data_IF_247228294549
#
_entry.id   IF_247228294549
#
_cell.length_a   1.000
_cell.length_b   1.000
_cell.length_c   1.000
_cell.angle_alpha   90.00
_cell.angle_beta   90.00
_cell.angle_gamma   90.00
#
_symmetry.space_group_name_H-M   'P 1'
#
loop_
_entity.id
_entity.type
_entity.pdbx_description
1 polymer ?
#
# COMPACT_ATOMS: atom_id res chain seq x y z
N UNK A 1 12.30 11.78 6.41
CA UNK A 1 10.50 11.82 6.01
C UNK A 1 10.43 13.20 5.43
N UNK A 2 9.52 13.28 4.48
CA UNK A 2 9.32 14.83 4.23
C UNK A 2 7.97 15.18 4.01
N UNK A 3 7.52 16.62 4.02
CA UNK A 3 6.13 16.44 4.38
C UNK A 3 5.30 16.46 3.50
N UNK A 4 6.01 16.15 2.01
CA UNK A 4 5.07 15.14 1.00
C UNK A 4 4.69 14.02 1.81
N UNK A 5 5.01 13.04 2.95
CA UNK A 5 4.59 12.15 2.99
C UNK A 5 3.43 12.59 3.85
N UNK A 6 4.03 13.61 5.11
CA UNK A 6 2.33 13.50 6.00
C UNK A 6 1.45 14.23 5.66
N UNK A 7 1.50 15.08 4.50
CA UNK A 7 0.64 15.17 3.65
C UNK A 7 -0.75 14.27 2.74
N UNK A 8 0.39 13.14 2.30
CA UNK A 8 -0.43 11.92 1.91
C UNK A 8 -1.23 11.35 2.84
N UNK A 9 -0.77 10.77 3.69
CA UNK A 9 -0.95 10.44 4.88
C UNK A 9 -1.94 11.63 5.63
N UNK A 10 -2.62 12.41 5.54
CA UNK A 10 -3.53 12.82 6.32
C UNK A 10 -4.62 13.39 5.31
N UNK A 11 -4.48 12.74 3.52
CA UNK A 11 -5.75 12.77 3.14
C UNK A 11 -5.92 11.28 2.67
N UNK A 12 -4.97 10.23 3.49
CA UNK A 12 -5.91 8.64 3.16
C UNK A 12 -6.81 8.55 4.42
N UNK A 13 -7.90 7.98 4.41
CA UNK A 13 -9.01 7.73 5.08
C UNK A 13 -8.40 6.73 6.49
N UNK A 14 -7.58 6.05 6.15
CA UNK A 14 -6.99 5.27 7.47
C UNK A 14 -6.53 6.17 8.54
N UNK A 15 -5.47 7.06 7.70
CA UNK A 15 -5.08 7.74 8.65
C UNK A 15 -5.53 9.59 9.23
N UNK A 16 -6.34 9.99 8.66
CA UNK A 16 -7.43 11.54 8.60
C UNK A 16 -7.32 11.68 9.82
N UNK A 17 -7.67 11.10 10.57
CA UNK A 17 -8.62 11.26 11.87
C UNK A 17 -7.17 11.38 13.12
N UNK A 18 -6.33 10.62 12.35
CA UNK A 18 -4.64 10.89 13.33
C UNK A 18 -4.22 12.16 14.21
N UNK A 19 -3.71 12.31 15.27
CA UNK A 19 -3.12 13.26 15.70
C UNK A 19 -1.48 13.81 14.88
N UNK A 20 -1.84 15.21 14.66
CA UNK A 20 -0.17 15.46 14.05
C UNK A 20 0.88 14.08 14.58
N UNK A 21 1.17 14.25 15.64
CA UNK A 21 2.37 13.47 16.34
C UNK A 21 2.44 12.16 15.88
N UNK A 22 0.99 11.37 15.95
CA UNK A 22 0.99 9.95 15.28
C UNK A 22 0.92 10.00 14.04
N UNK A 23 0.26 10.71 13.15
CA UNK A 23 0.72 10.84 11.83
C UNK A 23 2.66 11.33 11.18
N UNK A 24 3.13 11.43 12.03
CA UNK A 24 4.61 11.95 11.59
C UNK A 24 5.57 10.31 12.26
N UNK A 25 4.81 9.47 12.83
CA UNK A 25 5.60 7.94 13.52
C UNK A 25 5.33 7.28 12.36
N UNK A 26 4.08 7.65 11.96
CA UNK A 26 3.77 7.03 10.97
C UNK A 26 4.46 6.83 9.35
N UNK A 27 4.46 8.51 9.26
CA UNK A 27 5.58 8.82 8.35
C UNK A 27 6.98 8.39 8.42
N UNK A 28 7.66 8.38 9.60
CA UNK A 28 9.20 7.52 10.02
C UNK A 28 8.85 6.35 9.24
N UNK A 29 8.03 5.53 9.58
CA UNK A 29 7.56 4.11 9.03
C UNK A 29 7.82 3.64 7.48
N UNK A 30 7.26 4.92 6.93
CA UNK A 30 6.54 4.42 5.71
C UNK A 30 7.54 4.42 4.38
N UNK A 31 8.24 4.16 3.66
CA UNK A 31 9.16 3.60 2.91
C UNK A 31 8.84 4.20 1.25
N UNK A 32 9.48 4.87 0.66
CA UNK A 32 9.11 5.41 -0.78
C UNK A 32 9.53 4.38 -1.85
N UNK A 33 8.49 3.58 -2.61
CA UNK A 33 9.07 2.74 -3.72
C UNK A 33 8.61 2.96 -5.22
N UNK A 34 9.34 3.30 -6.09
CA UNK A 34 8.58 3.91 -7.53
C UNK A 34 9.13 2.62 -8.40
N UNK A 35 7.54 2.47 -9.22
CA UNK A 35 7.47 1.26 -9.80
C UNK A 35 7.51 1.88 -11.50
N UNK A 36 7.99 1.91 -12.26
CA UNK A 36 7.82 1.75 -13.74
C UNK A 36 6.32 1.24 -14.63
N UNK A 37 5.82 1.72 -15.58
CA UNK A 37 4.48 1.41 -15.90
C UNK A 37 4.51 -0.43 -16.29
N UNK A 38 3.62 -0.92 -15.70
CA UNK A 38 3.73 -2.38 -15.98
C UNK A 38 4.22 -3.20 -15.21
N UNK A 39 4.84 -2.72 -14.35
CA UNK A 39 6.07 -2.95 -13.63
C UNK A 39 4.82 -3.71 -12.12
N UNK A 40 5.45 -4.61 -12.04
CA UNK A 40 4.42 -5.45 -10.55
C UNK A 40 4.64 -5.40 -9.18
N UNK A 41 3.72 -4.83 -8.80
CA UNK A 41 4.38 -4.26 -7.15
C UNK A 41 4.15 -5.67 -6.63
N UNK A 42 3.47 -6.53 -6.72
CA UNK A 42 3.20 -8.10 -5.75
C UNK A 42 2.43 -8.73 -7.00
N UNK A 43 2.76 -10.18 -6.72
CA UNK A 43 1.93 -11.01 -7.08
C UNK A 43 0.72 -11.75 -5.84
N UNK A 44 0.24 -12.71 -6.42
CA UNK A 44 -0.56 -13.19 -5.80
C UNK A 44 0.13 -14.31 -5.05
N UNK A 45 0.19 -14.75 -3.57
CA UNK A 45 0.57 -15.49 -2.89
C UNK A 45 1.93 -15.44 -2.34
N UNK A 46 2.41 -13.89 -2.76
CA UNK A 46 3.70 -13.32 -2.19
C UNK A 46 3.53 -13.34 -0.52
N UNK A 47 4.26 -13.66 -0.35
CA UNK A 47 4.29 -12.75 1.20
C UNK A 47 4.22 -11.25 1.56
N UNK A 48 3.17 -11.24 2.33
CA UNK A 48 2.53 -10.09 2.54
C UNK A 48 3.07 -9.55 4.27
N UNK A 49 4.08 -8.54 3.17
CA UNK A 49 5.24 -7.85 4.48
C UNK A 49 4.49 -6.76 4.85
N UNK A 50 3.69 -5.85 4.39
CA UNK A 50 2.76 -4.36 4.08
C UNK A 50 1.91 -4.09 3.59
N UNK A 51 1.88 -2.92 3.70
CA UNK A 51 0.20 -2.24 2.60
C UNK A 51 0.81 -1.05 2.06
N UNK A 52 -0.10 -0.81 0.92
CA UNK A 52 0.53 0.45 0.26
C UNK A 52 -0.36 1.56 0.12
N UNK A 53 -0.13 2.42 0.13
CA UNK A 53 -0.83 3.88 -0.10
C UNK A 53 -0.15 4.45 -1.48
N UNK A 54 -1.06 4.62 -2.55
CA UNK A 54 -0.69 5.29 -3.54
C UNK A 54 -0.24 7.07 -3.63
N UNK A 55 0.85 7.28 -3.10
CA UNK A 55 1.36 8.78 -3.19
C UNK A 55 1.06 9.25 -4.62
N UNK A 56 1.78 8.82 -6.01
CA UNK A 56 1.14 9.43 -7.38
C UNK A 56 1.42 8.28 -8.14
N UNK A 57 0.37 8.50 -9.41
CA UNK A 57 -0.06 7.20 -10.65
C UNK A 57 -1.31 6.58 -9.93
N UNK A 58 -1.04 5.23 -10.74
CA UNK A 58 -2.08 4.28 -10.72
C UNK A 58 -2.09 2.89 -10.56
N UNK A 59 -2.40 1.90 -9.96
CA UNK A 59 -1.86 0.76 -9.63
C UNK A 59 -3.75 -0.17 -10.02
N UNK A 60 -3.33 -1.23 -10.72
CA UNK A 60 -4.42 -2.26 -11.06
C UNK A 60 -3.84 -3.50 -10.33
N UNK A 61 -4.96 -3.60 -9.30
CA UNK A 61 -5.07 -5.39 -8.56
C UNK A 61 -6.05 -5.88 -8.73
N UNK A 62 -5.60 -7.02 -9.13
CA UNK A 62 -6.25 -8.26 -10.45
C UNK A 62 -6.16 -9.56 -9.59
N UNK A 63 -7.05 -10.39 -10.38
CA UNK A 63 -6.67 -11.85 -10.70
C UNK A 63 -6.46 -12.66 -11.91
N UNK A 64 -5.95 -13.53 -12.37
CA UNK A 64 -5.80 -14.63 -13.31
C UNK A 64 -6.57 -15.53 -13.43
N UNK A 65 -7.19 -15.38 -14.26
CA UNK A 65 -8.04 -16.83 -14.38
C UNK A 65 -6.94 -17.87 -14.93
N UNK A 66 -7.69 -19.58 -15.00
CA UNK A 66 -6.73 -20.55 -15.18
C UNK A 66 -6.08 -20.36 -16.61
N UNK A 67 -7.23 -19.63 -17.40
CA UNK A 67 -6.49 -19.72 -19.03
C UNK A 67 -5.33 -18.33 -18.83
N UNK A 68 -5.59 -17.86 -18.13
CA UNK A 68 -4.72 -16.49 -18.21
C UNK A 68 -5.03 -14.89 -18.56
N UNK A 69 -6.91 -14.76 -18.19
CA UNK A 69 -6.89 -14.02 -18.45
C UNK A 69 -7.26 -13.23 -17.15
N UNK A 70 -7.24 -11.69 -17.23
CA UNK A 70 -7.08 -10.69 -15.88
C UNK A 70 -8.99 -10.21 -15.80
N UNK A 71 -9.15 -10.43 -14.60
CA UNK A 71 -10.16 -10.26 -13.53
C UNK A 71 -9.62 -8.76 -12.81
N UNK A 72 -10.08 -7.15 -12.99
CA UNK A 72 -9.67 -6.37 -12.57
C UNK A 72 -10.95 -5.88 -11.47
N UNK A 73 -9.94 -6.40 -10.34
CA UNK A 73 -10.77 -5.77 -9.67
C UNK A 73 -10.90 -4.58 -8.60
N UNK A 74 -9.95 -3.84 -8.26
CA UNK A 74 -10.07 -2.39 -8.34
C UNK A 74 -8.45 -1.31 -9.01
N UNK A 75 -8.88 -0.49 -9.24
CA UNK A 75 -7.93 0.51 -9.64
C UNK A 75 -8.04 1.80 -8.82
N UNK A 76 -6.74 1.87 -8.46
CA UNK A 76 -6.37 2.52 -7.37
C UNK A 76 -5.64 4.35 -7.77
N UNK A 77 -6.12 5.18 -7.04
CA UNK A 77 -5.32 6.54 -7.69
C UNK A 77 -4.73 7.10 -5.97
N UNK A 78 -4.14 8.28 -6.13
CA UNK A 78 -3.83 8.61 -5.39
C UNK A 78 -4.25 9.28 -3.94
N UNK A 79 -3.61 8.97 -2.90
CA UNK A 79 -4.62 9.07 -1.43
C UNK A 79 -5.30 7.88 -1.09
N UNK A 80 -4.97 6.53 -2.26
CA UNK A 80 -6.04 5.68 -1.50
C UNK A 80 -5.18 4.44 -1.89
N UNK A 81 -5.43 3.59 -0.32
CA UNK A 81 -4.64 2.42 0.26
C UNK A 81 -5.31 1.08 -0.25
N UNK A 82 -4.43 0.19 -0.73
CA UNK A 82 -4.50 -1.27 -0.69
C UNK A 82 -3.62 -2.02 0.00
N UNK A 83 -4.01 -3.56 0.12
CA UNK A 83 -3.31 -4.83 1.12
C UNK A 83 -3.53 -4.42 2.49
N UNK A 84 -4.65 -3.64 3.00
CA UNK A 84 -4.77 -2.90 4.27
C UNK A 84 -4.74 -4.63 4.99
N UNK A 85 -5.65 -5.60 4.95
CA UNK A 85 -6.41 -6.78 5.45
C UNK A 85 -5.18 -7.09 5.51
N UNK A 86 -3.88 -7.26 5.31
CA UNK A 86 -2.75 -8.18 5.46
C UNK A 86 -2.30 -7.85 6.81
N UNK A 87 -2.56 -6.77 7.43
CA UNK A 87 -2.22 -6.02 8.58
C UNK A 87 -2.53 -7.35 9.60
N UNK A 88 -3.93 -7.30 9.63
CA UNK A 88 -4.76 -8.30 10.18
C UNK A 88 -4.95 -9.43 10.37
N UNK A 89 -4.98 -9.94 8.81
CA UNK A 89 -5.49 -11.25 8.38
C UNK A 89 -3.95 -12.37 8.23
N UNK A 90 -2.66 -11.41 8.11
CA UNK A 90 -1.68 -12.25 7.68
C UNK A 90 -1.87 -13.35 6.23
N UNK A 91 -0.62 -13.48 6.34
CA UNK A 91 -0.89 -14.55 4.55
C UNK A 91 0.27 -13.72 4.11
N UNK A 92 -0.53 -14.66 2.74
CA UNK A 92 -0.16 -13.98 1.27
C UNK A 92 -1.15 -12.91 0.81
N UNK A 93 -0.58 -12.04 -0.32
CA UNK A 93 -1.37 -10.70 -1.11
C UNK A 93 -2.42 -12.00 -2.16
N UNK A 94 -3.47 -11.52 -1.49
CA UNK A 94 -4.91 -12.39 -2.31
C UNK A 94 -4.65 -11.91 -3.61
N UNK A 95 -4.44 -11.47 -4.26
CA UNK A 95 -4.42 -10.62 -5.63
C UNK A 95 -2.98 -10.12 -6.42
N UNK A 96 -2.96 -10.26 -7.47
CA UNK A 96 -2.20 -9.42 -8.19
C UNK A 96 -2.13 -8.01 -8.32
N UNK A 97 -0.94 -7.13 -8.10
CA UNK A 97 -0.80 -5.36 -8.19
C UNK A 97 0.09 -4.98 -9.19
N UNK A 98 -0.19 -4.21 -10.43
CA UNK A 98 0.65 -4.09 -10.91
C UNK A 98 0.67 -2.36 -11.54
N UNK A 99 1.48 -1.85 -11.43
CA UNK A 99 1.60 -0.32 -11.49
C UNK A 99 0.54 -0.54 -12.99
N UNK A 100 0.06 0.44 -13.49
CA UNK A 100 -0.60 1.45 -14.22
C UNK A 100 0.05 2.22 -15.53
N UNK A 101 0.67 3.13 -14.83
CA UNK A 101 1.84 3.89 -14.78
C UNK A 101 2.38 4.71 -14.27
N UNK A 102 3.66 5.54 -14.49
CA UNK A 102 4.83 5.19 -13.29
C UNK A 102 4.30 5.81 -12.30
N UNK A 103 4.62 4.89 -11.30
CA UNK A 103 3.82 5.18 -10.22
C UNK A 103 4.95 5.41 -8.65
N UNK A 104 4.41 6.12 -7.95
CA UNK A 104 4.73 6.15 -6.62
C UNK A 104 4.57 5.65 -5.43
N UNK A 105 4.73 4.49 -4.41
CA UNK A 105 4.00 4.05 -3.27
C UNK A 105 4.66 4.58 -1.90
N UNK A 106 3.64 4.57 -1.26
CA UNK A 106 4.51 4.28 0.48
C UNK A 106 3.88 2.98 1.01
N UNK A 107 5.19 2.26 1.63
CA UNK A 107 5.42 1.26 1.87
C UNK A 107 5.28 1.18 3.24
N UNK A 108 4.37 0.82 3.83
CA UNK A 108 4.15 0.87 5.43
C UNK A 108 4.20 -0.40 5.53
N UNK A 109 5.62 -1.04 6.41
CA UNK A 109 5.86 -2.51 6.66
C UNK A 109 5.01 -3.00 7.84
N UNK A 110 4.29 -4.27 7.70
CA UNK A 110 3.52 -4.58 8.92
C UNK A 110 3.96 -4.61 9.90
N UNK A 111 4.91 -5.29 10.08
CA UNK A 111 5.60 -5.78 10.95
C UNK A 111 6.23 -4.88 12.47
N UNK A 112 6.40 -3.40 11.71
CA UNK A 112 6.38 -2.12 12.54
C UNK A 112 5.22 -1.69 12.90
N UNK A 113 4.34 -1.80 12.08
CA UNK A 113 3.05 -1.22 12.17
C UNK A 113 2.22 -1.94 13.43
N UNK A 114 2.64 -3.24 13.44
CA UNK A 114 1.82 -4.51 14.38
C UNK A 114 2.66 -4.17 15.59
N UNK A 115 3.86 -4.68 15.53
CA UNK A 115 4.56 -3.92 16.64
C UNK A 115 4.68 -2.76 17.74
N UNK A 116 4.32 -1.55 16.90
CA UNK A 116 3.90 -0.27 17.19
C UNK A 116 2.46 -0.69 17.96
N UNK A 117 1.61 -1.41 17.46
CA UNK A 117 0.12 -1.33 18.06
C UNK A 117 0.65 -2.55 19.49
N UNK A 118 1.29 -3.23 19.67
CA UNK A 118 1.32 -4.07 20.24
C UNK A 118 1.86 -3.51 21.86
N UNK A 119 2.55 -2.78 21.69
CA UNK A 119 3.27 -1.91 22.62
C UNK A 119 2.24 -0.63 23.49
N UNK A 120 1.35 -0.97 22.98
CA UNK A 120 0.05 -0.11 23.75
C UNK A 120 -0.23 -1.05 24.85
#
# INVERSE_FOLDING_TARGET
MTPKTIDILRKTPLFATLPDDDLRQVADLAVSRRFAKKEAVFREGDRADGFFIVASGKVKVFKLSGEGKEQVLHVLEAGQTFAEAVIFEGGGYPAHAEALTDTELLFLPKRRFVDRKSVV
#
